data_IF_648405798990
#
_entry.id   IF_648405798990
#
_cell.length_a   1.000
_cell.length_b   1.000
_cell.length_c   1.000
_cell.angle_alpha   90.00
_cell.angle_beta   90.00
_cell.angle_gamma   90.00
#
_symmetry.space_group_name_H-M   'P 1'
#
loop_
_entity.id
_entity.type
_entity.pdbx_description
1 polymer ?
#
# COMPACT_ATOMS: atom_id res chain seq x y z
N UNK A 1 -18.90 0.18 3.54
CA UNK A 1 -17.21 0.82 3.72
C UNK A 1 -16.36 -0.22 2.70
N UNK A 2 -16.17 0.10 1.69
CA UNK A 2 -15.56 -0.04 0.44
C UNK A 2 -14.53 -0.27 0.99
N UNK A 3 -13.37 -2.00 0.74
CA UNK A 3 -12.60 -2.50 1.01
C UNK A 3 -11.41 -1.24 0.66
N UNK A 4 -10.49 -0.44 1.25
CA UNK A 4 -9.61 -0.07 0.84
C UNK A 4 -8.66 -1.21 0.29
N UNK A 5 -8.67 -1.20 -0.80
CA UNK A 5 -7.41 -2.34 -1.77
C UNK A 5 -5.81 -1.29 -1.34
N UNK A 6 -5.12 -2.41 -1.33
CA UNK A 6 -3.53 -1.81 -0.93
C UNK A 6 -3.33 -0.98 -2.21
N UNK A 7 -3.90 -0.83 -3.54
CA UNK A 7 -3.10 -0.42 -4.42
C UNK A 7 -3.77 1.08 -4.17
N UNK A 8 -4.50 1.38 -3.34
CA UNK A 8 -5.21 3.14 -2.54
C UNK A 8 -4.00 3.40 -2.15
N UNK A 9 -3.04 2.88 -1.70
CA UNK A 9 -2.53 3.22 -0.50
C UNK A 9 -0.35 2.34 -1.12
N UNK A 10 -0.11 2.39 -2.26
CA UNK A 10 0.99 2.08 -2.79
C UNK A 10 1.37 3.62 -3.71
N UNK A 11 2.31 4.10 -3.22
CA UNK A 11 2.95 5.40 -3.06
C UNK A 11 3.68 4.74 -4.21
N UNK A 12 3.19 6.23 -5.67
CA UNK A 12 4.15 5.73 -7.17
C UNK A 12 5.79 5.77 -6.99
N UNK A 13 6.22 6.63 -5.97
CA UNK A 13 7.70 6.78 -5.62
C UNK A 13 8.19 4.97 -5.06
N UNK A 14 7.24 4.77 -4.48
CA UNK A 14 7.78 3.21 -3.72
C UNK A 14 8.23 2.28 -4.60
N UNK A 15 6.97 1.88 -5.44
CA UNK A 15 7.16 1.59 -6.71
C UNK A 15 8.42 1.48 -7.41
N UNK A 16 8.56 3.21 -7.93
CA UNK A 16 9.92 3.52 -8.45
C UNK A 16 11.31 3.23 -7.59
N UNK A 17 11.23 3.09 -6.84
CA UNK A 17 12.66 2.62 -5.47
C UNK A 17 12.20 0.64 -5.76
N UNK A 18 11.30 0.38 -5.46
CA UNK A 18 11.62 -1.36 -5.63
C UNK A 18 12.18 -1.68 -7.23
N UNK A 19 11.82 -0.85 -8.18
CA UNK A 19 12.25 -0.93 -9.62
C UNK A 19 13.43 -1.02 -9.87
N UNK A 20 14.32 -0.14 -8.83
CA UNK A 20 15.36 0.54 -9.10
C UNK A 20 16.39 -0.16 -7.91
N UNK A 21 16.03 -1.03 -7.10
CA UNK A 21 16.66 -2.08 -6.23
C UNK A 21 16.75 -3.39 -7.60
N UNK A 22 15.41 -3.51 -8.49
CA UNK A 22 15.95 -4.86 -9.28
C UNK A 22 16.83 -4.47 -10.49
N UNK A 23 16.72 -2.78 -11.25
CA UNK A 23 17.79 -2.83 -11.77
C UNK A 23 19.41 -2.75 -11.31
N UNK A 24 19.28 -2.37 -9.84
CA UNK A 24 20.71 -2.33 -9.13
C UNK A 24 21.30 -4.00 -9.05
N UNK A 25 20.25 -5.32 -9.70
CA UNK A 25 20.55 -6.56 -9.21
C UNK A 25 19.95 -7.03 -8.58
N UNK A 26 18.93 -6.56 -7.78
CA UNK A 26 17.99 -7.34 -6.62
C UNK A 26 17.45 -8.36 -7.59
N UNK A 27 17.42 -9.90 -7.23
CA UNK A 27 16.01 -10.37 -8.11
C UNK A 27 15.02 -10.55 -7.32
N UNK A 28 14.70 -10.24 -5.88
CA UNK A 28 13.70 -10.12 -5.08
C UNK A 28 13.38 -9.02 -4.45
N UNK A 29 12.40 -8.21 -4.24
CA UNK A 29 11.78 -7.18 -3.39
C UNK A 29 10.73 -7.35 -2.71
N UNK A 30 10.73 -7.83 -1.29
CA UNK A 30 9.51 -7.75 -0.50
C UNK A 30 9.12 -6.65 0.64
N UNK A 31 8.20 -5.98 0.21
CA UNK A 31 7.51 -4.88 1.11
C UNK A 31 6.81 -5.00 2.06
N UNK A 32 7.08 -4.02 3.17
CA UNK A 32 6.54 -4.38 4.63
C UNK A 32 5.16 -2.82 4.80
N UNK A 33 4.64 -3.42 6.18
CA UNK A 33 4.29 -2.54 6.80
C UNK A 33 2.82 -2.22 6.35
N UNK A 34 2.20 -2.16 4.94
CA UNK A 34 1.26 -1.68 4.97
C UNK A 34 -0.10 -2.46 5.47
N UNK A 35 -0.09 -3.77 6.16
CA UNK A 35 -0.85 -4.59 6.78
C UNK A 35 -1.91 -4.74 5.78
N UNK A 36 -1.57 -5.40 4.37
CA UNK A 36 -2.79 -5.35 3.30
C UNK A 36 -1.85 -6.26 2.76
N UNK A 37 -2.33 -7.71 2.17
CA UNK A 37 -1.62 -7.90 1.12
C UNK A 37 -1.92 -7.00 -0.48
N UNK A 38 -0.60 -7.18 -0.92
CA UNK A 38 0.04 -5.65 -2.22
C UNK A 38 -0.49 -6.52 -3.25
N UNK A 39 0.33 -6.08 -4.61
CA UNK A 39 0.50 -6.40 -5.87
C UNK A 39 1.62 -7.47 -5.84
N UNK A 40 2.19 -8.08 -6.50
CA UNK A 40 3.08 -8.42 -7.36
C UNK A 40 3.77 -8.06 -8.86
N UNK A 41 5.10 -7.45 -8.95
CA UNK A 41 4.93 -7.08 -10.33
C UNK A 41 6.58 -7.69 -10.65
N UNK A 42 6.51 -8.31 -11.51
CA UNK A 42 7.50 -9.02 -12.62
C UNK A 42 8.51 -7.86 -13.16
N UNK A 43 9.27 -7.79 -12.73
CA UNK A 43 9.98 -6.17 -13.52
C UNK A 43 11.27 -6.20 -14.03
N UNK A 44 11.51 -6.55 -15.13
CA UNK A 44 13.07 -6.99 -15.64
C UNK A 44 13.01 -8.37 -15.03
N UNK A 45 14.13 -8.66 -14.57
CA UNK A 45 14.94 -10.05 -13.98
C UNK A 45 14.64 -10.40 -12.86
N UNK A 46 13.71 -9.33 -12.37
CA UNK A 46 13.33 -9.82 -10.49
C UNK A 46 11.88 -9.78 -10.34
N UNK A 47 11.35 -9.94 -8.84
CA UNK A 47 10.24 -10.01 -8.33
C UNK A 47 9.88 -8.54 -7.56
N UNK A 48 9.02 -8.00 -7.57
CA UNK A 48 8.49 -7.07 -6.66
C UNK A 48 7.15 -7.59 -6.04
N UNK A 49 7.20 -7.83 -4.36
CA UNK A 49 6.20 -8.34 -3.94
C UNK A 49 5.54 -6.66 -3.02
N UNK A 50 4.35 -6.40 -3.17
CA UNK A 50 4.04 -4.59 -2.51
C UNK A 50 3.59 -4.90 -1.15
N UNK A 51 3.34 -5.78 -0.61
CA UNK A 51 3.08 -6.02 0.37
C UNK A 51 2.76 -7.51 0.87
N UNK A 52 2.85 -8.08 1.87
CA UNK A 52 2.69 -9.82 2.73
C UNK A 52 1.38 -9.70 3.34
N UNK A 53 0.58 -8.83 3.35
CA UNK A 53 -0.20 -8.13 5.23
C UNK A 53 0.36 -8.88 6.43
N UNK A 54 -0.22 -8.96 7.14
CA UNK A 54 0.16 -8.87 8.73
C UNK A 54 0.62 -10.53 9.31
N UNK A 55 1.25 -11.34 9.19
CA UNK A 55 1.63 -13.01 9.88
C UNK A 55 0.77 -13.00 11.27
N UNK A 56 1.28 -12.29 12.29
CA UNK A 56 0.60 -12.11 13.22
C UNK A 56 0.46 -10.79 14.11
N UNK A 57 -0.64 -10.04 13.86
CA UNK A 57 -1.11 -8.77 14.17
C UNK A 57 -1.98 -8.51 14.42
N UNK A 58 -1.94 -8.39 16.23
CA UNK A 58 -3.06 -8.80 17.11
C UNK A 58 -3.32 -6.87 17.92
N UNK A 59 -4.13 -5.83 17.15
CA UNK A 59 -5.05 -5.53 18.02
C UNK A 59 -5.95 -4.45 17.90
N UNK A 60 -7.09 -4.17 19.35
CA UNK A 60 -8.00 -3.78 19.41
C UNK A 60 -8.20 -2.76 18.56
N UNK A 61 -6.98 -2.17 18.26
CA UNK A 61 -7.34 -0.66 17.10
C UNK A 61 -7.59 -1.37 15.60
N UNK A 62 -7.74 -2.37 15.23
CA UNK A 62 -8.26 -2.89 13.50
C UNK A 62 -9.60 -3.31 13.63
N UNK A 63 -10.35 -3.47 15.05
CA UNK A 63 -11.24 -4.23 15.15
C UNK A 63 -12.67 -3.66 14.38
N UNK A 64 -12.43 -2.74 13.42
CA UNK A 64 -13.34 -1.82 11.86
C UNK A 64 -12.36 -2.38 10.63
N UNK A 65 -11.03 -3.05 10.82
CA UNK A 65 -10.36 -3.18 9.63
C UNK A 65 -10.15 -5.18 9.42
N UNK A 66 -10.91 -6.04 10.26
CA UNK A 66 -10.46 -6.95 10.75
C UNK A 66 -10.40 -8.12 9.70
N UNK A 67 -11.24 -7.78 8.34
CA UNK A 67 -11.63 -8.32 7.24
C UNK A 67 -10.24 -8.20 5.75
N UNK A 68 -10.01 -6.89 6.30
CA UNK A 68 -8.72 -6.39 5.11
C UNK A 68 -6.86 -6.90 5.73
N UNK A 69 -7.09 -7.26 7.05
CA UNK A 69 -5.69 -7.44 7.54
C UNK A 69 -5.91 -8.80 8.00
N UNK A 70 -7.01 -9.54 7.84
CA UNK A 70 -7.12 -10.66 8.57
C UNK A 70 -6.32 -11.77 7.52
N UNK A 71 -6.16 -11.47 6.01
CA UNK A 71 -5.51 -12.70 4.93
C UNK A 71 -3.86 -11.92 5.08
N UNK A 72 -3.16 -12.57 4.94
CA UNK A 72 -2.01 -12.55 4.19
C UNK A 72 -1.36 -13.54 3.37
N UNK A 73 -0.11 -13.57 2.97
CA UNK A 73 0.99 -14.16 2.14
C UNK A 73 2.58 -14.38 3.02
N UNK A 74 2.54 -15.71 3.01
CA UNK A 74 3.67 -16.68 3.08
C UNK A 74 4.33 -16.54 2.33
N UNK A 75 5.70 -16.24 1.75
CA UNK A 75 6.02 -15.89 0.50
C UNK A 75 7.53 -17.34 0.94
N UNK A 76 7.54 -18.60 0.06
CA UNK A 76 8.05 -19.34 -0.26
C UNK A 76 8.73 -19.52 -1.15
N UNK A 77 10.61 -18.95 -1.02
CA UNK A 77 11.27 -18.88 -2.23
C UNK A 77 12.26 -20.70 -1.83
N UNK A 78 12.21 -20.96 -3.16
CA UNK A 78 13.07 -22.19 -3.46
C UNK A 78 14.32 -21.63 -4.52
N UNK A 79 15.37 -21.75 -4.08
CA UNK A 79 16.72 -21.19 -4.71
C UNK A 79 17.83 -22.04 -4.86
N UNK A 80 18.00 -22.55 -6.49
CA UNK A 80 18.80 -22.93 -7.13
C UNK A 80 20.04 -22.07 -8.07
N UNK A 81 20.98 -22.68 -8.65
CA UNK A 81 21.97 -22.03 -9.12
C UNK A 81 21.91 -21.79 -10.61
N UNK A 82 20.45 -22.14 -10.76
CA UNK A 82 19.64 -21.52 -11.95
C UNK A 82 18.67 -20.51 -11.84
N UNK A 83 18.57 -20.00 -10.64
CA UNK A 83 17.71 -19.13 -10.39
C UNK A 83 17.03 -18.91 -9.28
N UNK A 84 15.35 -18.51 -8.85
CA UNK A 84 14.63 -18.67 -7.66
C UNK A 84 13.33 -18.83 -8.35
N UNK A 85 12.43 -19.30 -7.36
CA UNK A 85 11.29 -19.47 -7.79
C UNK A 85 10.40 -19.15 -6.41
N UNK A 86 9.18 -17.99 -6.55
CA UNK A 86 8.40 -17.46 -5.44
C UNK A 86 6.93 -18.06 -5.82
N UNK A 87 6.85 -18.71 -4.21
CA UNK A 87 5.35 -19.23 -4.22
C UNK A 87 4.72 -18.25 -3.21
N UNK A 88 3.18 -18.07 -3.20
CA UNK A 88 2.47 -17.20 -3.06
C UNK A 88 1.48 -18.18 -2.11
N UNK A 89 1.81 -18.46 -0.95
CA UNK A 89 0.74 -19.17 0.38
C UNK A 89 -0.14 -18.06 1.34
N UNK A 90 -1.31 -18.43 1.01
CA UNK A 90 -2.10 -17.67 1.51
C UNK A 90 -2.30 -17.89 2.76
N UNK A 91 -2.63 -17.18 3.60
CA UNK A 91 -2.96 -17.48 5.85
C UNK A 91 -4.10 -16.64 5.74
N UNK A 92 -5.02 -16.96 6.69
CA UNK A 92 -5.56 -15.98 6.94
C UNK A 92 -5.94 -16.60 9.15
N UNK A 93 -6.27 -15.34 9.25
CA UNK A 93 -6.25 -15.45 11.07
C UNK A 93 -7.76 -16.17 11.58
N UNK A 94 -7.14 -16.65 12.92
CA UNK A 94 -7.86 -17.28 13.74
C UNK A 94 -8.23 -16.33 15.22
N UNK A 95 -9.33 -16.76 15.74
CA UNK A 95 -8.96 -16.55 17.16
C UNK A 95 -8.02 -17.08 17.96
N UNK A 96 -7.29 -17.98 17.64
CA UNK A 96 -5.87 -19.16 18.47
C UNK A 96 -4.91 -18.75 17.66
N UNK A 97 -4.72 -18.15 16.62
CA UNK A 97 -3.79 -17.75 15.64
C UNK A 97 -3.97 -17.71 14.43
N UNK A 98 -2.89 -18.18 13.69
CA UNK A 98 -3.07 -18.32 11.87
C UNK A 98 -2.83 -19.79 11.92
N UNK A 99 -3.67 -20.03 10.35
CA UNK A 99 -3.78 -20.93 9.27
C UNK A 99 -3.32 -20.58 8.14
N UNK A 100 -3.53 -22.06 7.34
CA UNK A 100 -3.90 -21.89 5.74
C UNK A 100 -5.17 -21.58 5.24
N UNK A 101 -5.45 -20.41 4.69
CA UNK A 101 -6.85 -20.72 3.88
C UNK A 101 -6.98 -21.77 3.80
N UNK A 102 -8.27 -21.60 3.77
CA UNK A 102 -8.81 -22.50 3.06
C UNK A 102 -9.40 -22.90 1.58
N UNK A 103 -9.33 -23.73 0.94
CA UNK A 103 -9.28 -24.03 -0.95
C UNK A 103 -9.84 -22.75 -1.41
N UNK A 104 -11.35 -22.57 -1.15
CA UNK A 104 -12.18 -21.36 -1.40
C UNK A 104 -11.57 -20.33 -1.11
N UNK A 105 -11.79 -19.92 -0.11
CA UNK A 105 -10.42 -18.64 0.33
C UNK A 105 -9.03 -18.55 -0.31
N UNK A 106 -8.90 -18.91 -0.03
CA UNK A 106 -7.15 -19.43 -1.32
C UNK A 106 -7.46 -18.27 -2.55
N UNK A 107 -8.87 -19.73 -3.30
CA UNK A 107 -8.96 -18.98 -4.98
C UNK A 107 -9.23 -17.64 -4.32
N UNK A 108 -10.10 -16.85 -3.58
CA UNK A 108 -10.19 -15.35 -3.30
C UNK A 108 -9.77 -14.63 -2.89
N UNK A 109 -8.20 -14.77 -2.29
CA UNK A 109 -7.46 -14.11 -1.91
C UNK A 109 -6.52 -13.70 -3.25
N UNK A 110 -5.98 -15.52 -3.75
CA UNK A 110 -5.32 -15.16 -5.01
C UNK A 110 -5.65 -14.47 -6.42
N UNK A 111 -7.03 -14.78 -6.53
CA UNK A 111 -7.54 -13.67 -7.68
C UNK A 111 -8.12 -12.09 -7.17
N UNK A 112 -7.87 -11.58 -5.97
CA UNK A 112 -8.04 -10.35 -5.37
C UNK A 112 -6.69 -10.08 -6.01
N UNK A 113 -5.28 -10.47 -5.73
CA UNK A 113 -4.01 -10.35 -5.54
C UNK A 113 -3.28 -10.55 -7.22
N UNK A 114 -3.56 -11.33 -7.95
CA UNK A 114 -3.88 -11.81 -9.41
C UNK A 114 -4.29 -10.14 -10.26
N UNK A 115 -5.42 -9.88 -9.69
CA UNK A 115 -6.44 -8.92 -10.34
C UNK A 115 -4.75 -7.14 -9.56
N UNK A 116 -5.41 -6.92 -8.60
CA UNK A 116 -4.00 -6.29 -8.31
C UNK A 116 -3.34 -5.97 -9.06
N UNK A 117 -2.37 -7.07 -9.30
CA UNK A 117 -1.30 -7.28 -10.11
C UNK A 117 -1.32 -7.20 -11.71
N UNK A 118 -2.47 -6.80 -12.14
CA UNK A 118 -2.40 -7.15 -13.63
C UNK A 118 -2.68 -5.32 -13.68
N UNK A 119 -3.39 -4.87 -12.51
CA UNK A 119 -3.97 -3.52 -12.62
C UNK A 119 -3.10 -2.60 -12.35
N UNK A 120 -1.81 -2.75 -11.57
CA UNK A 120 -0.55 -1.99 -11.30
C UNK A 120 0.13 -1.69 -12.66
N UNK A 121 0.15 -2.42 -14.17
CA UNK A 121 0.45 -2.49 -14.83
C UNK A 121 0.35 -1.48 -15.78
N UNK A 122 -0.60 -0.98 -15.56
CA UNK A 122 -1.68 0.17 -16.49
C UNK A 122 -1.04 1.45 -16.02
N UNK A 123 -0.79 1.83 -16.84
CA UNK A 123 -0.46 3.66 -17.08
C UNK A 123 -1.36 4.35 -16.02
N UNK A 124 -0.78 5.24 -15.32
CA UNK A 124 -0.55 6.21 -14.65
C UNK A 124 -2.13 5.48 -13.36
N UNK A 125 -2.30 3.97 -13.06
CA UNK A 125 -3.34 3.31 -12.51
C UNK A 125 -2.71 3.67 -10.65
N UNK A 126 -1.33 3.74 -10.64
CA UNK A 126 -1.13 3.51 -9.17
C UNK A 126 -0.87 5.22 -8.58
N UNK A 127 -0.50 6.04 -9.98
CA UNK A 127 -0.55 7.51 -9.44
C UNK A 127 -2.50 8.06 -9.37
N UNK A 128 -3.11 7.61 -9.87
CA UNK A 128 -4.20 7.73 -10.13
C UNK A 128 -4.92 7.54 -8.53
N UNK A 129 -4.98 6.14 -8.41
CA UNK A 129 -4.99 5.73 -6.96
C UNK A 129 -4.68 6.42 -5.44
N UNK A 130 -3.04 6.72 -6.05
CA UNK A 130 -2.51 7.29 -4.87
C UNK A 130 -3.10 8.70 -4.30
N UNK A 131 -3.48 9.37 -6.03
CA UNK A 131 -3.80 10.75 -5.45
C UNK A 131 -5.38 10.75 -4.89
N UNK A 132 -6.22 10.03 -5.41
CA UNK A 132 -7.56 9.73 -4.65
C UNK A 132 -7.34 9.77 -2.44
N UNK A 133 -6.32 8.59 -2.56
CA UNK A 133 -6.08 8.26 -1.38
C UNK A 133 -5.15 9.64 -0.69
N UNK A 134 -4.13 10.44 -0.98
CA UNK A 134 -4.07 11.44 -0.40
C UNK A 134 -4.98 12.58 -0.67
N UNK A 135 -5.53 13.08 -1.42
CA UNK A 135 -6.63 13.95 -1.57
C UNK A 135 -7.68 13.90 -0.29
N UNK A 136 -8.14 12.50 -0.51
CA UNK A 136 -8.99 12.29 1.33
C UNK A 136 -8.56 12.04 2.19
N UNK A 137 -7.27 11.57 2.34
CA UNK A 137 -6.37 12.54 3.97
C UNK A 137 -5.97 13.44 4.11
N UNK A 138 -5.78 14.33 2.78
CA UNK A 138 -5.75 15.66 3.01
C UNK A 138 -7.16 16.48 3.53
N UNK A 139 -7.98 16.49 2.86
CA UNK A 139 -9.10 16.69 3.24
C UNK A 139 -9.70 16.62 5.04
N UNK A 140 -9.02 15.46 5.04
CA UNK A 140 -9.27 14.63 6.56
C UNK A 140 -8.49 15.94 8.02
N UNK A 141 -7.66 15.89 7.50
CA UNK A 141 -6.59 16.74 7.85
C UNK A 141 -6.62 18.28 7.42
N UNK A 142 -7.21 18.63 6.76
CA UNK A 142 -7.59 19.96 6.71
C UNK A 142 -8.96 19.87 7.55
N UNK A 143 -10.21 19.35 7.72
CA UNK A 143 -11.60 19.40 8.49
C UNK A 143 -10.91 19.30 10.02
N UNK A 144 -9.82 18.51 10.48
CA UNK A 144 -9.47 18.32 11.97
C UNK A 144 -8.85 19.50 12.04
N UNK A 145 -7.63 19.90 11.85
CA UNK A 145 -6.94 21.27 11.68
C UNK A 145 -7.66 22.83 11.77
N UNK A 146 -8.54 23.05 11.07
CA UNK A 146 -9.03 23.74 10.51
C UNK A 146 -10.25 23.78 11.59
N UNK A 147 -10.92 23.04 11.86
CA UNK A 147 -12.26 23.07 12.72
C UNK A 147 -13.33 23.51 12.17
N UNK A 148 -14.57 23.44 12.83
CA UNK A 148 -15.78 23.08 11.98
C UNK A 148 -16.38 24.71 11.65
N UNK A 149 -15.61 26.17 11.75
CA UNK A 149 -16.11 27.67 11.42
C UNK A 149 -15.14 27.60 10.59
N UNK A 150 -15.36 27.89 9.06
CA UNK A 150 -14.50 28.51 8.54
C UNK A 150 -13.88 29.84 8.52
N UNK A 151 -14.43 30.64 9.34
CA UNK A 151 -13.87 31.77 9.74
C UNK A 151 -12.30 31.35 10.37
N UNK A 152 -12.61 30.66 11.63
CA UNK A 152 -11.49 30.06 12.23
C UNK A 152 -9.89 29.63 11.52
N UNK A 153 -11.03 28.64 10.24
CA UNK A 153 -9.93 28.13 9.28
C UNK A 153 -9.17 29.22 8.39
N UNK A 154 -9.55 30.28 7.95
CA UNK A 154 -9.06 31.36 7.15
C UNK A 154 -8.24 32.13 8.17
N UNK A 155 -8.84 32.32 9.15
CA UNK A 155 -7.66 33.26 10.76
C UNK A 155 -6.61 32.45 11.11
N UNK A 156 -6.30 30.98 11.29
CA UNK A 156 -5.35 30.38 11.06
C UNK A 156 -4.15 30.25 10.46
N UNK A 157 -4.86 30.20 8.74
CA UNK A 157 -4.15 30.05 7.97
C UNK A 157 -3.12 30.76 7.55
N UNK A 158 -3.53 32.02 8.02
CA UNK A 158 -3.34 33.28 8.02
C UNK A 158 -2.11 33.89 8.93
N UNK A 159 -2.81 33.47 9.91
CA UNK A 159 -1.59 33.60 11.56
C UNK A 159 -0.30 32.34 10.92
N UNK A 160 -0.73 31.31 11.20
CA UNK A 160 0.43 30.13 10.78
C UNK A 160 0.75 29.98 9.66
N UNK A 161 2.15 30.35 9.94
CA UNK A 161 3.17 30.66 8.80
C UNK A 161 3.88 29.08 8.23
N UNK A 162 3.87 28.17 9.91
CA UNK A 162 3.76 26.76 9.78
C UNK A 162 3.25 25.66 9.40
N UNK A 163 1.75 26.31 9.30
CA UNK A 163 0.83 25.93 8.37
C UNK A 163 0.76 25.78 7.09
N UNK A 164 1.13 26.91 6.20
CA UNK A 164 0.98 27.51 4.94
C UNK A 164 2.31 26.52 5.03
N UNK A 165 3.55 26.40 5.24
CA UNK A 165 4.80 25.79 5.13
C UNK A 165 4.54 24.37 4.66
N UNK A 166 3.65 23.89 6.08
CA UNK A 166 3.86 21.98 5.68
C UNK A 166 2.46 22.18 4.57
N UNK A 167 1.57 22.79 4.13
CA UNK A 167 0.47 22.74 3.40
C UNK A 167 1.16 23.11 1.39
N UNK A 168 1.84 23.96 1.96
CA UNK A 168 2.73 24.07 0.48
C UNK A 168 4.10 23.17 0.45
N UNK A 169 4.53 22.37 1.35
CA UNK A 169 5.71 21.61 1.29
C UNK A 169 4.93 20.37 0.64
N UNK A 170 3.44 19.90 1.35
CA UNK A 170 2.38 18.91 1.00
C UNK A 170 2.49 18.91 -0.56
N UNK A 171 2.03 20.37 -1.09
CA UNK A 171 1.63 20.19 -2.80
C UNK A 171 3.13 20.37 -3.25
N UNK A 172 4.28 20.84 -3.05
CA UNK A 172 5.32 20.94 -3.89
C UNK A 172 5.91 19.86 -3.71
N UNK A 173 5.62 18.95 -2.50
CA UNK A 173 6.15 17.13 -2.63
C UNK A 173 5.07 16.42 -4.09
N UNK A 174 3.76 17.13 -4.33
CA UNK A 174 2.78 16.32 -5.24
C UNK A 174 3.60 16.82 -6.38
N UNK A 175 3.81 18.29 -7.08
CA UNK A 175 4.36 18.91 -7.88
C UNK A 175 5.49 18.52 -8.10
N UNK A 176 6.91 18.71 -7.57
CA UNK A 176 7.79 17.38 -7.61
C UNK A 176 7.68 16.52 -8.27
N UNK A 177 6.57 15.47 -8.53
CA UNK A 177 6.83 14.03 -8.77
C UNK A 177 6.19 14.29 -10.37
N UNK A 178 5.60 15.07 -10.83
CA UNK A 178 5.55 15.72 -12.16
C UNK A 178 6.40 15.68 -13.02
N UNK A 179 7.86 16.38 -12.42
CA UNK A 179 8.67 16.81 -13.10
C UNK A 179 10.43 15.93 -13.16
N UNK A 180 9.84 14.75 -12.36
CA UNK A 180 10.72 13.66 -12.41
C UNK A 180 10.52 12.22 -12.96
#
# INVERSE_FOLDING_TARGET
MEARNFIDILPPMLQRYCRKFIEKGASLVLCQHSHCIGAREDYEDGTIIYGQGSFVFHTEYFNNLQDIVADSLVIELDVSTEGFHVREIPITRTDVGITLASKEHTQLVMDTYHQLSENIKKPHFVYENYKRFADTYVNRYLREFLGRMWVIKALNLICNRKLIRLLLGTTSYLAIQNYL
#
